data_IF_573640504987
#
_entry.id   IF_573640504987
#
_cell.length_a   1.000
_cell.length_b   1.000
_cell.length_c   1.000
_cell.angle_alpha   90.00
_cell.angle_beta   90.00
_cell.angle_gamma   90.00
#
_symmetry.space_group_name_H-M   'P 1'
#
loop_
_entity.id
_entity.type
_entity.pdbx_description
1 polymer ?
#
# COMPACT_ATOMS: atom_id res chain seq x y z
N UNK A 1 -8.90 47.88 -0.22
CA UNK A 1 -7.30 47.06 -0.21
C UNK A 1 -7.16 46.53 0.89
N UNK A 2 -7.25 46.99 2.34
CA UNK A 2 -6.15 46.29 3.15
C UNK A 2 -6.72 44.82 3.57
N UNK A 3 -7.90 44.74 3.51
CA UNK A 3 -8.24 42.82 2.77
C UNK A 3 -7.85 42.41 2.13
N UNK A 4 -7.45 43.06 1.29
CA UNK A 4 -6.84 42.19 0.09
C UNK A 4 -5.19 42.09 0.88
N UNK A 5 -4.53 42.80 1.19
CA UNK A 5 -3.38 42.43 2.17
C UNK A 5 -3.18 41.66 3.23
N UNK A 6 -4.24 41.27 3.80
CA UNK A 6 -4.08 40.29 4.91
C UNK A 6 -4.87 39.13 4.47
N UNK A 7 -5.57 38.92 2.86
CA UNK A 7 -5.49 37.85 2.32
C UNK A 7 -4.04 37.60 1.73
N UNK A 8 -3.49 38.14 1.33
CA UNK A 8 -2.17 37.67 0.49
C UNK A 8 -1.42 37.45 1.59
N UNK A 9 -1.05 38.49 2.73
CA UNK A 9 -0.84 38.05 3.79
C UNK A 9 -0.52 36.99 4.80
N UNK A 10 -1.89 36.46 4.78
CA UNK A 10 -1.88 34.92 4.93
C UNK A 10 -1.95 33.73 4.50
N UNK A 11 -2.24 34.04 3.18
CA UNK A 11 -2.06 33.10 2.01
C UNK A 11 -0.59 32.39 2.15
N UNK A 12 0.10 32.91 2.49
CA UNK A 12 2.03 33.03 2.93
C UNK A 12 2.52 32.12 4.30
N UNK A 13 1.15 32.08 5.33
CA UNK A 13 1.81 31.55 6.08
C UNK A 13 1.15 29.74 6.59
N UNK A 14 0.38 29.65 5.56
CA UNK A 14 -0.05 28.30 5.39
C UNK A 14 -0.12 27.02 4.54
N UNK A 15 0.80 27.55 4.14
CA UNK A 15 1.67 26.86 2.48
C UNK A 15 1.08 27.61 1.44
N UNK A 16 1.74 27.99 0.66
CA UNK A 16 1.96 29.06 -0.65
C UNK A 16 0.82 28.11 -1.49
N UNK A 17 0.50 28.75 -3.13
CA UNK A 17 -0.50 28.85 -3.81
C UNK A 17 -1.09 27.23 -4.06
N UNK A 18 -0.06 26.54 -4.27
CA UNK A 18 -0.49 25.03 -4.07
C UNK A 18 -1.34 24.61 -3.11
N UNK A 19 -1.16 24.63 -2.14
CA UNK A 19 -1.89 24.55 -0.84
C UNK A 19 -3.35 25.08 -1.27
N UNK A 20 -3.44 26.38 -1.03
CA UNK A 20 -4.79 26.74 -1.22
C UNK A 20 -5.34 25.88 -2.45
N UNK A 21 -4.46 25.66 -3.41
CA UNK A 21 -5.30 25.20 -4.69
C UNK A 21 -5.34 23.84 -4.50
N UNK A 22 -4.99 23.04 -4.03
CA UNK A 22 -5.45 21.40 -3.72
C UNK A 22 -6.44 21.36 -2.44
N UNK A 23 -6.73 22.53 -1.56
CA UNK A 23 -8.01 22.75 -0.75
C UNK A 23 -9.04 23.28 -1.99
N UNK A 24 -8.75 24.10 -2.56
CA UNK A 24 -9.90 24.22 -3.28
C UNK A 24 -10.70 23.07 -4.30
N UNK A 25 -9.69 22.28 -4.78
CA UNK A 25 -9.91 21.15 -5.30
C UNK A 25 -10.87 19.98 -4.65
N UNK A 26 -10.25 20.25 -3.27
CA UNK A 26 -10.89 18.99 -2.62
C UNK A 26 -12.60 19.92 -1.89
N UNK A 27 -12.45 20.75 -1.92
CA UNK A 27 -13.78 21.68 -1.53
C UNK A 27 -14.68 21.32 -2.99
N UNK A 28 -14.25 21.36 -3.87
CA UNK A 28 -14.60 21.03 -5.63
C UNK A 28 -15.10 19.61 -5.74
N UNK A 29 -14.79 18.38 -4.47
CA UNK A 29 -14.92 17.03 -4.82
C UNK A 29 -14.34 16.29 -5.81
N UNK A 30 -12.86 16.87 -6.02
CA UNK A 30 -12.36 16.71 -7.12
C UNK A 30 -11.60 14.85 -6.31
N UNK A 31 -11.49 14.98 -5.69
CA UNK A 31 -10.29 13.75 -4.80
C UNK A 31 -12.26 12.64 -4.67
N UNK A 32 -12.97 13.65 -3.85
CA UNK A 32 -13.92 12.51 -4.25
C UNK A 32 -15.12 12.00 -5.22
N UNK A 33 -14.82 12.70 -6.52
CA UNK A 33 -15.54 12.21 -7.33
C UNK A 33 -14.44 11.70 -8.71
N UNK A 34 -13.94 12.96 -9.53
CA UNK A 34 -13.00 12.70 -10.62
C UNK A 34 -11.95 11.63 -10.02
N UNK A 35 -11.41 11.67 -9.12
CA UNK A 35 -10.42 10.81 -9.01
C UNK A 35 -10.99 9.32 -8.87
N UNK A 36 -11.88 8.77 -8.22
CA UNK A 36 -12.62 7.73 -8.47
C UNK A 36 -12.99 7.20 -9.67
N UNK A 37 -13.65 8.25 -10.78
CA UNK A 37 -14.31 8.18 -11.67
C UNK A 37 -13.10 7.45 -12.83
N UNK A 38 -12.07 8.19 -13.11
CA UNK A 38 -10.79 8.35 -13.81
C UNK A 38 -10.00 6.56 -13.16
N UNK A 39 -10.46 6.31 -12.24
CA UNK A 39 -9.88 4.78 -11.69
C UNK A 39 -10.44 3.56 -12.63
N UNK A 40 -11.92 4.08 -12.70
CA UNK A 40 -12.86 3.33 -12.81
C UNK A 40 -12.70 2.93 -14.37
N UNK A 41 -12.70 4.65 -15.14
CA UNK A 41 -12.02 4.65 -16.53
C UNK A 41 -11.05 3.59 -16.38
N UNK A 42 -9.95 4.14 -16.24
CA UNK A 42 -8.75 3.71 -16.44
C UNK A 42 -8.67 1.99 -16.61
N UNK A 43 -9.07 1.56 -15.41
CA UNK A 43 -9.77 -0.27 -14.85
C UNK A 43 -10.67 -0.60 -16.45
N UNK A 44 -11.71 0.25 -16.40
CA UNK A 44 -12.89 -0.62 -17.41
C UNK A 44 -11.87 -0.43 -18.99
N UNK A 45 -11.33 0.78 -19.19
CA UNK A 45 -10.70 1.01 -20.49
C UNK A 45 -9.74 0.20 -20.59
N UNK A 46 -8.83 -0.66 -19.41
CA UNK A 46 -7.60 -1.16 -19.78
C UNK A 46 -8.01 -2.81 -19.62
N UNK A 47 -9.36 -3.22 -19.35
CA UNK A 47 -9.44 -4.21 -19.19
C UNK A 47 -10.39 -4.52 -20.75
N UNK A 48 -11.15 -3.70 -21.31
CA UNK A 48 -11.98 -3.40 -22.29
C UNK A 48 -10.80 -4.10 -23.69
N UNK A 49 -9.55 -3.32 -23.43
CA UNK A 49 -8.50 -3.18 -24.56
C UNK A 49 -7.98 -4.30 -24.54
N UNK A 50 -7.62 -4.81 -23.22
CA UNK A 50 -7.00 -6.06 -22.77
C UNK A 50 -7.33 -7.63 -23.57
N UNK A 51 -8.81 -7.99 -22.87
CA UNK A 51 -9.59 -8.58 -23.46
C UNK A 51 -10.01 -8.98 -24.48
N UNK A 52 -9.45 -7.42 -25.60
CA UNK A 52 -10.40 -7.00 -27.05
C UNK A 52 -11.51 -7.78 -27.10
N UNK A 53 -12.75 -7.33 -26.08
CA UNK A 53 -13.74 -7.38 -26.12
C UNK A 53 -14.43 -6.41 -27.38
N UNK A 54 -14.15 -5.49 -28.13
CA UNK A 54 -13.90 -4.74 -28.94
C UNK A 54 -12.79 -4.61 -29.33
N UNK A 55 -12.74 -4.56 -31.04
CA UNK A 55 -11.72 -4.08 -31.89
C UNK A 55 -11.42 -2.70 -31.99
N UNK A 56 -12.35 -1.99 -31.81
CA UNK A 56 -12.56 -0.78 -31.87
C UNK A 56 -11.97 0.30 -30.49
N UNK A 57 -10.54 0.60 -30.32
CA UNK A 57 -10.14 1.12 -29.35
C UNK A 57 -10.94 2.50 -28.32
N UNK A 58 -11.69 3.37 -29.98
CA UNK A 58 -12.54 4.17 -29.23
C UNK A 58 -13.63 3.97 -28.64
N UNK A 59 -14.52 2.36 -29.94
CA UNK A 59 -15.54 2.11 -28.70
C UNK A 59 -15.49 1.71 -27.31
N UNK A 60 -13.77 1.40 -26.85
CA UNK A 60 -13.70 0.91 -25.32
C UNK A 60 -13.43 2.20 -24.95
N UNK A 61 -13.25 3.08 -25.14
CA UNK A 61 -12.71 4.20 -24.45
C UNK A 61 -14.32 5.30 -24.38
N UNK A 62 -14.91 4.87 -24.84
CA UNK A 62 -16.44 5.76 -24.85
C UNK A 62 -17.66 4.60 -23.75
N UNK A 63 -17.29 3.26 -23.85
CA UNK A 63 -18.07 2.23 -23.24
C UNK A 63 -17.15 2.78 -21.37
N UNK A 64 -15.74 2.97 -20.89
CA UNK A 64 -15.30 3.39 -20.01
C UNK A 64 -16.13 3.99 -19.38
N UNK A 65 -15.96 5.36 -20.29
CA UNK A 65 -16.61 6.74 -19.90
C UNK A 65 -17.78 6.38 -19.18
N UNK A 66 -18.43 6.07 -20.04
CA UNK A 66 -20.01 5.67 -19.89
C UNK A 66 -20.11 5.20 -18.30
N UNK A 67 -19.40 4.01 -18.24
CA UNK A 67 -19.18 3.35 -16.85
C UNK A 67 -18.65 3.81 -16.00
N UNK A 68 -17.94 4.37 -16.05
CA UNK A 68 -17.16 5.42 -15.22
C UNK A 68 -17.95 6.68 -14.47
N UNK A 69 -18.80 7.17 -15.39
CA UNK A 69 -19.54 8.08 -14.80
C UNK A 69 -20.70 7.41 -14.62
N UNK A 70 -21.46 6.26 -14.58
CA UNK A 70 -22.55 5.79 -14.30
C UNK A 70 -21.85 5.09 -12.60
N UNK A 71 -21.43 5.00 -12.37
CA UNK A 71 -20.32 4.63 -11.45
C UNK A 71 -20.59 5.32 -10.28
N UNK A 72 -20.28 6.69 -10.35
CA UNK A 72 -20.51 7.48 -9.40
C UNK A 72 -21.90 8.13 -9.18
N UNK A 73 -23.22 7.63 -10.07
CA UNK A 73 -24.20 7.60 -9.60
C UNK A 73 -24.52 7.03 -7.80
N UNK A 74 -23.65 6.38 -7.34
CA UNK A 74 -24.23 5.50 -6.44
C UNK A 74 -22.83 6.24 -5.30
N UNK A 75 -23.18 6.74 -4.43
CA UNK A 75 -21.90 7.39 -3.53
C UNK A 75 -21.21 6.39 -2.76
N UNK A 76 -21.88 4.86 -2.28
CA UNK A 76 -20.40 3.98 -1.84
C UNK A 76 -19.92 3.93 -2.65
N UNK A 77 -19.61 4.21 -4.04
CA UNK A 77 -18.32 3.94 -4.54
C UNK A 77 -17.53 5.21 -4.75
N UNK A 78 -17.69 6.40 -4.67
CA UNK A 78 -17.02 7.12 -4.19
C UNK A 78 -16.42 7.29 -3.40
N UNK A 79 -17.45 6.81 -1.76
CA UNK A 79 -17.10 7.20 -0.26
C UNK A 79 -15.79 6.15 -0.48
N UNK A 80 -15.81 4.66 -1.20
CA UNK A 80 -15.01 3.33 -1.47
C UNK A 80 -13.89 4.10 -1.15
N UNK A 81 -13.61 4.42 -2.78
CA UNK A 81 -12.04 4.98 -3.67
C UNK A 81 -11.92 6.21 -2.72
N UNK A 82 -12.27 7.26 -2.24
CA UNK A 82 -11.99 8.12 -1.04
C UNK A 82 -11.43 7.36 0.10
N UNK A 83 -11.84 7.01 0.72
CA UNK A 83 -11.48 5.79 1.57
C UNK A 83 -10.46 4.78 1.82
N UNK A 84 -10.25 3.95 0.55
CA UNK A 84 -9.06 3.22 0.23
C UNK A 84 -7.80 3.67 -0.34
N UNK A 85 -7.86 4.83 -1.06
CA UNK A 85 -7.01 5.61 -1.34
C UNK A 85 -6.40 6.37 -0.70
N UNK A 86 -6.35 6.68 0.16
CA UNK A 86 -5.77 7.33 1.26
C UNK A 86 -5.20 6.34 2.23
N UNK A 87 -5.98 5.43 2.71
CA UNK A 87 -5.36 4.04 3.65
C UNK A 87 -4.46 3.64 3.33
N UNK A 88 -4.34 3.36 1.05
CA UNK A 88 -3.38 2.39 1.16
C UNK A 88 -2.14 3.22 0.56
N UNK A 89 -2.30 4.48 0.48
CA UNK A 89 -1.14 5.75 0.30
C UNK A 89 -0.33 5.02 2.01
N UNK A 90 -1.24 5.70 3.08
CA UNK A 90 -0.87 5.52 3.91
C UNK A 90 0.12 3.68 4.40
N UNK A 91 -0.90 2.98 4.22
CA UNK A 91 -0.01 1.62 4.31
C UNK A 91 1.13 1.51 3.02
N UNK A 92 1.50 2.16 1.91
CA UNK A 92 2.55 2.12 0.92
C UNK A 92 3.52 2.76 1.99
N UNK A 93 3.56 3.93 2.44
CA UNK A 93 4.29 4.72 3.25
C UNK A 93 4.97 4.24 4.20
N UNK A 94 4.22 3.30 5.14
CA UNK A 94 4.60 2.40 6.06
C UNK A 94 5.00 1.52 5.46
N UNK A 95 5.06 0.82 4.87
CA UNK A 95 5.81 -0.17 3.74
C UNK A 95 7.32 0.01 3.72
N UNK A 96 7.16 1.12 3.19
CA UNK A 96 8.65 2.06 2.91
C UNK A 96 9.50 2.32 4.04
N UNK A 97 9.06 2.70 4.78
CA UNK A 97 9.70 2.78 6.22
C UNK A 97 10.38 1.85 6.59
N UNK A 98 9.39 0.51 6.86
CA UNK A 98 9.91 -0.25 7.70
C UNK A 98 10.97 -1.30 6.59
N UNK A 99 10.73 -0.97 5.05
CA UNK A 99 11.83 -1.89 4.55
C UNK A 99 13.37 -0.45 4.80
N UNK A 100 13.31 0.68 5.00
CA UNK A 100 14.05 1.74 5.17
C UNK A 100 14.92 1.19 6.50
N UNK A 101 14.09 0.81 7.40
CA UNK A 101 14.35 0.42 8.88
C UNK A 101 14.91 -1.43 8.66
N UNK A 102 14.48 -2.34 8.27
CA UNK A 102 14.72 -3.33 7.75
C UNK A 102 16.23 -3.40 7.11
N UNK A 103 16.63 -2.58 5.69
CA UNK A 103 17.69 -2.48 5.05
C UNK A 103 18.88 -1.60 5.69
N UNK A 104 18.62 -0.84 6.66
CA UNK A 104 19.63 0.50 7.97
C UNK A 104 20.42 -0.85 8.07
N UNK A 105 19.20 -1.48 9.69
CA UNK A 105 19.88 -1.95 10.59
C UNK A 105 19.96 -3.54 10.56
N UNK A 106 19.97 -4.25 9.17
CA UNK A 106 20.38 -5.70 9.01
C UNK A 106 22.01 -5.74 8.22
N UNK A 107 22.69 -6.43 9.41
CA UNK A 107 24.11 -6.85 8.87
C UNK A 107 23.95 -8.01 8.60
N UNK A 108 24.32 -8.30 7.42
CA UNK A 108 24.13 -9.85 7.14
C UNK A 108 25.78 -10.85 7.74
N UNK A 109 26.48 -10.09 8.35
CA UNK A 109 27.77 -10.98 8.70
C UNK A 109 27.37 -11.50 10.70
N UNK A 110 25.99 -10.48 11.59
CA UNK A 110 25.84 -10.65 12.59
C UNK A 110 24.52 -11.35 12.61
N UNK A 111 24.04 -12.97 12.83
CA UNK A 111 23.00 -13.67 12.75
C UNK A 111 21.71 -12.98 14.39
N UNK A 112 22.57 -13.19 15.13
CA UNK A 112 21.83 -12.55 16.48
C UNK A 112 21.75 -11.30 16.99
N UNK A 113 22.74 -10.75 16.02
CA UNK A 113 21.87 -8.81 16.25
C UNK A 113 20.77 -8.73 15.15
N UNK A 114 21.32 -9.22 13.96
CA UNK A 114 19.74 -9.29 13.00
C UNK A 114 18.67 -9.13 13.75
N UNK A 115 18.69 -10.78 14.53
CA UNK A 115 17.12 -11.27 15.02
C UNK A 115 16.61 -10.05 16.16
N UNK A 116 17.45 -9.30 16.61
CA UNK A 116 16.62 -8.39 17.91
C UNK A 116 16.59 -7.27 17.40
N UNK A 117 17.43 -6.77 15.83
CA UNK A 117 17.00 -5.33 15.28
C UNK A 117 15.86 -5.76 14.29
N UNK A 118 15.88 -6.83 13.93
CA UNK A 118 14.16 -7.14 12.97
C UNK A 118 13.13 -6.94 13.95
N UNK A 119 13.25 -7.59 15.18
CA UNK A 119 11.99 -7.97 16.21
C UNK A 119 11.80 -6.22 16.16
N UNK A 120 12.89 -5.41 17.00
CA UNK A 120 12.06 -3.69 17.06
C UNK A 120 11.63 -3.39 15.88
N UNK A 121 12.06 -3.26 14.24
CA UNK A 121 11.64 -3.12 13.32
C UNK A 121 10.10 -3.51 12.92
N UNK A 122 9.47 -4.61 13.59
CA UNK A 122 7.98 -4.85 13.49
C UNK A 122 7.48 -4.71 14.77
N UNK A 123 8.02 -4.43 15.73
CA UNK A 123 7.36 -3.71 16.91
C UNK A 123 7.00 -2.38 16.57
N UNK A 124 7.80 -1.33 15.97
CA UNK A 124 7.55 -0.12 15.12
C UNK A 124 6.73 0.21 14.13
N UNK A 125 6.62 -1.23 13.24
CA UNK A 125 6.36 -1.07 11.92
C UNK A 125 4.78 -1.47 12.47
N UNK A 126 3.97 -2.29 13.64
CA UNK A 126 2.57 -2.46 14.36
C UNK A 126 2.53 -1.61 15.09
N UNK A 127 3.31 -0.76 15.75
CA UNK A 127 2.54 0.25 16.30
C UNK A 127 2.30 1.51 15.14
N UNK A 128 3.19 1.81 14.53
CA UNK A 128 2.67 2.35 13.18
C UNK A 128 1.51 2.27 12.40
N UNK A 129 1.04 0.89 12.45
CA UNK A 129 -0.39 0.22 11.98
C UNK A 129 -1.26 0.72 12.42
N UNK A 130 -1.55 0.59 13.76
CA UNK A 130 -1.73 0.54 14.83
C UNK A 130 -2.89 2.31 14.61
N UNK A 131 -1.79 2.96 15.06
CA UNK A 131 -1.27 4.28 14.76
C UNK A 131 -2.68 5.11 13.33
N UNK A 132 -2.20 4.63 12.50
CA UNK A 132 -2.46 4.79 10.96
C UNK A 132 -3.90 4.54 10.57
N UNK A 133 -4.54 3.62 11.28
CA UNK A 133 -5.75 3.07 11.32
C UNK A 133 -6.70 3.76 12.68
N UNK A 134 -6.20 4.54 13.00
CA UNK A 134 -6.91 4.97 14.76
C UNK A 134 -7.13 4.20 15.55
N UNK A 135 -7.11 3.25 15.68
CA UNK A 135 -7.35 2.02 16.56
C UNK A 135 -7.06 2.35 17.77
N UNK A 136 -6.19 3.20 17.93
CA UNK A 136 -5.88 3.82 19.72
C UNK A 136 -6.23 4.94 19.62
N UNK A 137 -6.72 5.71 18.92
CA UNK A 137 -7.01 6.91 19.55
C UNK A 137 -7.44 6.92 21.02
N UNK A 138 -6.76 7.48 22.53
CA UNK A 138 -7.52 7.23 23.91
C UNK A 138 -8.74 7.79 24.28
N UNK A 139 -9.06 9.08 23.01
CA UNK A 139 -10.47 9.41 23.32
C UNK A 139 -11.60 9.18 23.06
N UNK A 140 -11.87 7.43 22.44
CA UNK A 140 -13.13 7.32 21.69
C UNK A 140 -12.94 5.80 22.30
N UNK A 141 -13.16 5.48 23.15
CA UNK A 141 -13.47 3.91 24.13
C UNK A 141 -14.58 3.30 23.25
N UNK A 142 -15.53 4.03 22.66
CA UNK A 142 -16.70 3.38 21.96
C UNK A 142 -16.41 2.92 20.58
N UNK A 143 -15.11 3.29 19.83
CA UNK A 143 -14.53 3.00 18.75
C UNK A 143 -13.99 2.07 18.30
N UNK A 144 -12.94 1.47 19.72
CA UNK A 144 -12.74 -0.44 19.54
C UNK A 144 -14.06 -1.36 19.06
N UNK A 145 -14.89 -1.46 19.65
CA UNK A 145 -16.13 -1.74 19.52
C UNK A 145 -16.70 -2.33 18.03
N UNK A 146 -16.56 -0.93 17.45
CA UNK A 146 -17.05 -0.91 16.29
C UNK A 146 -15.83 -1.52 15.14
N UNK A 147 -14.61 -1.20 15.36
CA UNK A 147 -13.23 -1.42 14.20
C UNK A 147 -13.00 -3.03 15.14
N UNK A 148 -13.23 -3.92 15.98
CA UNK A 148 -13.33 -4.90 16.11
C UNK A 148 -12.86 -5.96 14.57
N UNK A 149 -13.36 -5.82 13.45
CA UNK A 149 -13.65 -6.90 12.53
C UNK A 149 -12.19 -6.26 12.13
N UNK A 150 -11.98 -4.99 11.22
CA UNK A 150 -10.94 -4.18 10.58
C UNK A 150 -9.45 -5.31 11.51
N UNK A 151 -9.51 -4.97 12.91
CA UNK A 151 -8.53 -5.29 13.73
C UNK A 151 -8.13 -6.56 13.79
N UNK A 152 -9.17 -7.73 13.77
CA UNK A 152 -8.99 -9.49 13.62
C UNK A 152 -8.43 -9.14 11.98
N UNK A 153 -9.14 -8.37 10.54
CA UNK A 153 -8.33 -8.60 9.40
C UNK A 153 -6.80 -8.64 9.36
N UNK A 154 -6.16 -7.50 9.94
CA UNK A 154 -4.58 -7.36 10.12
C UNK A 154 -3.98 -8.25 11.02
N UNK A 155 -4.68 -8.59 11.97
CA UNK A 155 -4.03 -9.95 12.60
C UNK A 155 -3.60 -11.07 11.97
N UNK A 156 -4.90 -11.65 11.27
CA UNK A 156 -4.86 -12.52 10.53
C UNK A 156 -3.95 -12.06 8.99
N UNK A 157 -3.90 -11.25 8.60
CA UNK A 157 -2.69 -10.54 7.49
C UNK A 157 -1.84 -10.89 7.77
N UNK A 158 -1.20 -10.51 9.30
CA UNK A 158 0.13 -10.33 9.32
C UNK A 158 0.44 -11.94 10.14
N UNK A 159 -0.41 -12.62 10.43
CA UNK A 159 0.09 -14.29 11.04
C UNK A 159 -0.21 -14.88 9.24
N UNK A 160 -0.48 -14.55 8.33
CA UNK A 160 -0.43 -14.90 6.68
C UNK A 160 1.22 -14.34 6.13
N UNK A 161 1.36 -13.35 6.66
CA UNK A 161 3.02 -12.41 6.17
C UNK A 161 3.86 -13.21 7.00
N UNK A 162 3.59 -13.54 8.49
CA UNK A 162 4.62 -14.20 9.27
C UNK A 162 4.89 -15.95 9.17
N UNK A 163 3.97 -16.18 8.43
CA UNK A 163 3.72 -17.55 7.57
C UNK A 163 4.47 -17.87 6.43
N UNK A 164 4.27 -16.95 5.82
CA UNK A 164 4.54 -17.35 4.15
C UNK A 164 6.41 -16.62 4.74
N UNK A 165 6.75 -15.88 5.33
CA UNK A 165 8.32 -15.17 5.81
C UNK A 165 9.38 -16.57 6.41
N UNK A 166 8.60 -17.34 7.18
CA UNK A 166 9.12 -18.34 7.81
C UNK A 166 9.05 -19.57 6.65
N UNK A 167 7.86 -19.72 5.78
CA UNK A 167 7.84 -20.84 4.75
C UNK A 167 9.05 -20.52 3.60
N UNK A 168 9.64 -19.44 3.54
CA UNK A 168 10.94 -19.31 2.22
C UNK A 168 11.84 -19.95 3.12
N UNK A 169 12.35 -19.87 4.52
CA UNK A 169 13.50 -19.92 4.43
C UNK A 169 14.09 -21.54 4.56
N UNK A 170 13.01 -22.49 4.04
CA UNK A 170 13.32 -23.89 4.65
C UNK A 170 13.99 -24.56 3.23
N UNK A 171 14.34 -23.42 2.03
CA UNK A 171 15.08 -24.62 1.02
C UNK A 171 16.69 -24.18 1.00
N UNK A 172 17.07 -24.02 1.96
CA UNK A 172 18.93 -23.92 2.01
C UNK A 172 19.10 -25.52 3.25
N UNK A 173 19.01 -26.57 2.97
CA UNK A 173 19.92 -27.88 3.29
C UNK A 173 19.79 -28.60 2.74
N UNK A 174 20.04 -28.87 1.38
CA UNK A 174 20.38 -29.96 0.82
C UNK A 174 21.77 -29.86 0.38
N UNK A 175 22.75 -30.15 1.63
CA UNK A 175 24.00 -30.60 2.08
C UNK A 175 24.46 -31.98 1.05
N UNK A 176 25.31 -31.81 -0.30
CA UNK A 176 25.77 -32.95 -0.95
C UNK A 176 25.95 -34.05 0.17
N UNK A 177 24.62 -34.70 -0.11
CA UNK A 177 25.66 -36.43 0.68
C UNK A 177 26.63 -37.19 -0.23
N UNK A 178 27.89 -36.84 -0.20
CA UNK A 178 29.06 -37.52 -0.63
C UNK A 178 29.20 -39.07 0.13
N UNK A 179 29.04 -39.69 -0.43
CA UNK A 179 28.81 -41.35 0.11
C UNK A 179 29.94 -41.33 0.49
N UNK A 180 30.42 -41.49 1.45
CA UNK A 180 32.21 -42.15 1.88
C UNK A 180 32.23 -43.59 1.34
N UNK A 181 33.54 -43.75 0.33
CA UNK A 181 33.64 -45.12 -0.06
C UNK A 181 33.59 -45.48 -1.94
N UNK A 182 33.62 -44.01 -2.35
CA UNK A 182 33.63 -44.25 -3.97
C UNK A 182 34.79 -43.55 -4.40
N UNK A 183 35.98 -44.25 -4.80
CA UNK A 183 37.14 -43.82 -5.43
C UNK A 183 36.84 -42.96 -6.84
N UNK A 184 36.45 -42.07 -7.11
CA UNK A 184 36.28 -41.19 -8.20
C UNK A 184 36.77 -41.94 -9.61
N UNK A 185 35.84 -42.67 -10.28
CA UNK A 185 36.42 -43.30 -11.39
C UNK A 185 36.93 -42.46 -12.73
N UNK A 186 38.37 -41.91 -12.80
CA UNK A 186 38.61 -41.35 -14.17
C UNK A 186 38.48 -42.19 -14.69
N UNK A 187 37.55 -42.08 -15.75
CA UNK A 187 37.51 -42.21 -17.21
C UNK A 187 38.72 -41.34 -17.89
N UNK A 188 40.22 -42.31 -18.01
CA UNK A 188 41.25 -41.61 -18.74
C UNK A 188 40.20 -42.37 -20.39
N UNK A 189 40.41 -41.69 -21.52
CA UNK A 189 39.88 -42.16 -23.04
C UNK A 189 39.48 -40.26 -23.50
N UNK A 190 40.54 -40.33 -24.30
CA UNK A 190 41.38 -40.87 -25.17
C UNK A 190 40.77 -39.65 -26.49
#
# INVERSE_FOLDING_TARGET
MFEKILSLQVGSFFGGGIGSLLYDWEQMGLFSYVLPFLLIFALVFGILTKVKVFDNKSVNAIISLVVGLLALQFNVVSTFFSEIFPKLGIGLAVLLVFMILVGLFLDPKNKYQNYSLLGVAVIIFIVVLVQTFGWFDSSNSWMLYQNLPQIIGVIIFLVILGVIVISGDSNKRRKGFTLPGHNPIIFQGG
#
